data_IF_459974403081
#
_entry.id   IF_459974403081
#
_cell.length_a   1.000
_cell.length_b   1.000
_cell.length_c   1.000
_cell.angle_alpha   90.00
_cell.angle_beta   90.00
_cell.angle_gamma   90.00
#
_symmetry.space_group_name_H-M   'P 1'
#
loop_
_entity.id
_entity.type
_entity.pdbx_description
1 polymer ?
#
# COMPACT_ATOMS: atom_id res chain seq x y z
N UNK A 1 11.32 -2.91 9.52
CA UNK A 1 10.55 -3.64 10.91
C UNK A 1 9.69 -2.72 10.85
N UNK A 2 8.41 -2.67 10.89
CA UNK A 2 7.02 -1.52 11.11
C UNK A 2 6.66 -1.49 12.63
N UNK A 3 6.41 -0.53 13.73
CA UNK A 3 6.24 -0.54 14.43
C UNK A 3 5.32 0.34 15.41
N UNK A 4 4.48 0.36 16.02
CA UNK A 4 3.40 0.96 16.58
C UNK A 4 4.12 1.65 18.63
N UNK A 5 3.20 2.75 19.29
CA UNK A 5 3.49 2.23 20.16
C UNK A 5 3.34 1.23 21.38
N UNK A 6 2.91 0.56 20.76
CA UNK A 6 2.54 -0.79 21.51
C UNK A 6 3.94 -2.36 21.48
N UNK A 7 4.06 -1.96 20.19
CA UNK A 7 5.68 -2.76 20.04
C UNK A 7 5.46 -3.10 18.03
N UNK A 8 5.75 -4.31 17.92
CA UNK A 8 6.48 -4.64 16.21
C UNK A 8 4.93 -5.02 15.61
N UNK A 9 4.64 -4.18 14.65
CA UNK A 9 3.80 -4.65 13.87
C UNK A 9 3.76 -6.14 12.97
N UNK A 10 4.93 -5.58 12.01
CA UNK A 10 4.77 -6.96 11.15
C UNK A 10 6.31 -6.57 10.67
N UNK A 11 7.07 -7.47 10.46
CA UNK A 11 8.24 -6.91 9.35
C UNK A 11 7.71 -6.80 8.05
N UNK A 12 8.08 -5.81 7.12
CA UNK A 12 7.42 -5.67 5.37
C UNK A 12 8.84 -6.17 4.97
N UNK A 13 8.66 -6.60 3.63
CA UNK A 13 9.64 -6.49 3.11
C UNK A 13 9.41 -6.19 1.22
N UNK A 14 10.09 -5.10 0.89
CA UNK A 14 9.81 -5.38 -0.18
C UNK A 14 10.81 -5.98 -1.59
N UNK A 15 10.44 -6.30 -2.17
CA UNK A 15 11.21 -7.00 -3.26
C UNK A 15 12.57 -6.22 -4.02
N UNK A 16 11.99 -4.93 -4.65
CA UNK A 16 13.09 -3.92 -5.17
C UNK A 16 11.94 -2.42 -5.12
N UNK A 17 13.01 -1.74 -4.62
CA UNK A 17 12.58 -0.09 -4.31
C UNK A 17 12.18 0.83 -5.59
N UNK A 18 12.64 -0.05 -6.92
CA UNK A 18 12.30 0.83 -8.05
C UNK A 18 11.34 0.08 -9.13
N UNK A 19 10.51 0.85 -9.71
CA UNK A 19 9.35 -0.06 -10.39
C UNK A 19 9.64 0.79 -11.70
N UNK A 20 9.04 0.53 -13.12
CA UNK A 20 8.84 1.07 -14.41
C UNK A 20 6.77 1.00 -14.04
N UNK A 21 6.75 1.81 -14.64
CA UNK A 21 4.94 2.23 -15.19
C UNK A 21 4.32 0.46 -15.91
N UNK A 22 3.25 0.11 -15.43
CA UNK A 22 2.98 -1.16 -15.74
C UNK A 22 3.50 -2.64 -15.36
N UNK A 23 4.39 -2.46 -14.25
CA UNK A 23 4.84 -3.14 -13.09
C UNK A 23 3.76 -3.52 -12.29
N UNK A 24 4.09 -5.06 -11.43
CA UNK A 24 3.41 -4.83 -9.86
C UNK A 24 4.15 -4.66 -8.86
N UNK A 25 4.33 -4.10 -8.08
CA UNK A 25 4.45 -4.11 -7.06
C UNK A 25 4.46 -5.37 -5.60
N UNK A 26 5.34 -5.86 -5.64
CA UNK A 26 5.32 -7.07 -4.78
C UNK A 26 5.83 -7.12 -3.37
N UNK A 27 5.38 -7.83 -2.25
CA UNK A 27 6.26 -7.34 -1.18
C UNK A 27 5.59 -8.70 -0.41
N UNK A 28 5.91 -8.69 0.97
CA UNK A 28 5.62 -9.68 1.96
C UNK A 28 5.59 -9.29 3.36
N UNK A 29 4.52 -9.15 4.35
CA UNK A 29 4.49 -9.39 5.20
C UNK A 29 4.91 -10.62 6.26
N UNK A 30 5.64 -10.24 7.17
CA UNK A 30 5.94 -11.37 8.27
C UNK A 30 5.29 -11.16 9.83
N UNK A 31 4.34 -11.79 10.10
CA UNK A 31 3.84 -11.26 11.62
C UNK A 31 4.32 -12.22 12.72
N UNK A 32 5.35 -13.34 12.30
CA UNK A 32 6.20 -14.22 13.27
C UNK A 32 6.46 -13.71 14.95
N UNK A 33 6.98 -12.38 14.08
CA UNK A 33 7.45 -11.34 15.31
C UNK A 33 7.16 -9.98 15.58
N UNK A 34 5.69 -10.54 14.88
CA UNK A 34 4.67 -9.38 15.67
C UNK A 34 4.59 -9.55 17.32
N UNK A 35 4.42 -8.13 18.24
CA UNK A 35 4.00 -8.36 19.32
C UNK A 35 3.11 -7.68 19.60
N UNK A 36 2.36 -6.98 18.73
CA UNK A 36 0.45 -6.50 18.11
C UNK A 36 -0.06 -7.45 17.55
N UNK A 37 -1.14 -7.91 17.82
CA UNK A 37 -2.26 -8.30 16.60
C UNK A 37 -2.57 -7.51 15.64
N UNK A 38 -2.01 -7.64 14.47
CA UNK A 38 -2.26 -6.91 12.98
C UNK A 38 -3.96 -7.87 12.59
N UNK A 39 -5.18 -6.92 12.53
CA UNK A 39 -6.24 -7.64 12.03
C UNK A 39 -6.42 -7.30 10.65
N UNK A 40 -5.92 -5.86 10.04
CA UNK A 40 -6.31 -5.77 9.11
C UNK A 40 -4.78 -4.94 8.32
N UNK A 41 -4.56 -5.16 7.21
CA UNK A 41 -3.07 -4.03 6.24
C UNK A 41 -3.92 -3.52 5.06
N UNK A 42 -3.87 -2.28 4.66
CA UNK A 42 -4.00 -1.79 3.86
C UNK A 42 -3.05 -1.07 2.81
N UNK A 43 -2.96 -1.36 1.96
CA UNK A 43 -1.46 -0.82 1.32
C UNK A 43 -2.24 0.06 -0.10
N UNK A 44 -1.75 1.24 -0.29
CA UNK A 44 -2.34 2.37 -1.66
C UNK A 44 -0.84 2.74 -2.18
N UNK A 45 -0.82 2.59 -3.22
CA UNK A 45 0.15 3.70 -4.15
C UNK A 45 -0.61 4.74 -4.31
N UNK A 46 0.84 5.92 -3.74
CA UNK A 46 0.27 7.26 -3.31
C UNK A 46 1.22 7.92 -4.38
N UNK A 47 0.66 8.83 -5.04
CA UNK A 47 1.53 10.28 -5.70
C UNK A 47 1.51 11.38 -5.00
N UNK A 48 2.70 11.95 -4.70
CA UNK A 48 2.66 12.84 -3.60
C UNK A 48 3.53 14.21 -4.46
N UNK A 49 2.48 15.23 -4.60
CA UNK A 49 2.40 16.64 -5.29
C UNK A 49 3.01 17.87 -4.54
N UNK A 50 3.96 18.10 -4.46
CA UNK A 50 4.30 19.18 -3.98
C UNK A 50 4.68 20.36 -4.88
N UNK A 51 3.86 21.33 -5.04
CA UNK A 51 3.90 22.80 -6.07
C UNK A 51 4.35 24.21 -5.20
N UNK A 52 4.83 25.01 -5.50
CA UNK A 52 5.31 25.90 -4.72
C UNK A 52 4.61 27.41 -5.43
N UNK A 53 3.75 27.37 -4.24
CA UNK A 53 2.80 28.65 -5.13
C UNK A 53 2.98 29.92 -5.05
N UNK A 54 4.23 30.62 -4.39
CA UNK A 54 4.41 31.80 -4.24
C UNK A 54 6.70 31.77 -3.79
N UNK A 55 7.54 31.56 -4.79
CA UNK A 55 8.80 31.19 -3.91
C UNK A 55 9.35 32.18 -3.23
N UNK A 56 8.54 33.90 -3.06
CA UNK A 56 9.17 34.35 -1.89
C UNK A 56 8.70 34.36 -0.68
N UNK A 57 7.83 33.51 -0.17
CA UNK A 57 7.16 33.29 0.56
C UNK A 57 6.84 31.52 1.25
N UNK A 58 8.17 31.19 0.10
CA UNK A 58 8.22 29.71 0.58
C UNK A 58 6.54 28.61 0.61
N UNK A 59 5.79 29.13 -0.11
CA UNK A 59 4.56 28.76 0.64
C UNK A 59 3.93 27.33 -0.60
N UNK A 60 4.05 25.93 0.58
CA UNK A 60 3.94 24.92 -0.35
C UNK A 60 2.51 24.22 -0.17
N UNK A 61 2.23 23.63 -1.24
CA UNK A 61 0.76 22.82 -1.55
C UNK A 61 1.46 21.57 -1.72
N UNK A 62 0.90 20.42 -0.49
CA UNK A 62 1.26 19.23 -0.70
C UNK A 62 -0.29 18.74 -1.33
N UNK A 63 -0.58 17.91 -2.05
CA UNK A 63 -1.75 16.86 -2.75
C UNK A 63 -1.38 15.44 -2.94
N UNK A 64 -1.66 14.68 -2.25
CA UNK A 64 -1.75 13.27 -2.10
C UNK A 64 -2.70 12.90 -2.95
N UNK A 65 -2.40 11.44 -3.90
CA UNK A 65 -3.34 11.03 -4.96
C UNK A 65 -3.32 9.50 -5.09
N UNK A 66 -4.36 8.78 -4.98
CA UNK A 66 -4.05 7.46 -4.76
C UNK A 66 -4.45 6.82 -6.52
N UNK A 67 -3.57 5.65 -6.71
CA UNK A 67 -3.63 5.02 -7.71
C UNK A 67 -4.13 3.57 -7.37
N UNK A 68 -3.88 2.99 -6.72
CA UNK A 68 -4.23 1.36 -6.62
C UNK A 68 -4.25 1.18 -4.93
N UNK A 69 -4.78 0.10 -4.57
CA UNK A 69 -4.96 -0.04 -3.46
C UNK A 69 -5.24 -1.56 -3.01
N UNK A 70 -4.64 -1.95 -1.97
CA UNK A 70 -4.34 -3.77 -1.68
C UNK A 70 -4.88 -3.48 -0.41
N UNK A 71 -5.87 -4.18 0.14
CA UNK A 71 -6.58 -4.56 1.41
C UNK A 71 -6.50 -5.81 1.59
N UNK A 72 -6.60 -6.19 2.69
CA UNK A 72 -6.46 -7.97 3.85
C UNK A 72 -6.78 -7.94 5.22
N UNK A 73 -7.54 -8.51 5.30
CA UNK A 73 -7.64 -9.05 6.78
C UNK A 73 -6.54 -10.63 7.15
N UNK A 74 -5.58 -9.44 7.83
CA UNK A 74 -4.36 -10.54 8.15
C UNK A 74 -4.84 -11.15 9.99
N UNK A 75 -5.78 -11.09 10.69
CA UNK A 75 -6.17 -11.93 11.91
C UNK A 75 -5.53 -12.61 11.60
N UNK A 76 -4.90 -13.72 12.88
CA UNK A 76 -4.11 -14.63 12.77
C UNK A 76 -3.13 -15.58 12.16
N UNK A 77 -2.77 -14.24 10.86
CA UNK A 77 -2.24 -14.93 9.59
C UNK A 77 -0.70 -14.47 10.24
N UNK A 78 0.36 -15.96 9.52
CA UNK A 78 1.49 -15.67 10.14
C UNK A 78 2.29 -14.97 9.02
N UNK A 79 1.84 -15.08 7.61
CA UNK A 79 3.02 -14.43 6.37
C UNK A 79 1.59 -14.02 5.60
N UNK A 80 1.87 -13.11 5.23
CA UNK A 80 1.01 -12.72 3.64
C UNK A 80 1.62 -12.07 2.85
N UNK A 81 1.35 -11.98 1.39
CA UNK A 81 2.13 -10.89 0.39
C UNK A 81 0.61 -9.65 -0.01
N UNK A 82 1.66 -8.92 -0.93
CA UNK A 82 1.64 -7.60 -1.39
C UNK A 82 1.32 -7.59 -3.18
N UNK A 83 0.34 -7.60 -3.81
CA UNK A 83 0.45 -7.41 -5.29
C UNK A 83 -0.29 -6.33 -5.51
N UNK A 84 0.30 -5.23 -6.29
CA UNK A 84 -0.11 -4.09 -6.19
C UNK A 84 0.12 -3.64 -7.32
N UNK A 85 -0.46 -3.47 -8.30
CA UNK A 85 -0.54 -3.30 -9.95
C UNK A 85 0.22 -1.48 -10.00
N UNK A 86 0.92 -1.19 -10.42
CA UNK A 86 1.20 0.19 -11.13
C UNK A 86 0.52 0.31 -12.36
N UNK A 87 -0.54 1.49 -12.61
CA UNK A 87 -1.05 1.78 -13.90
C UNK A 87 -0.41 1.99 -15.08
N UNK A 88 -0.31 1.97 -16.01
CA UNK A 88 0.57 2.52 -17.41
C UNK A 88 0.17 3.50 -17.69
N UNK A 89 -0.84 4.71 -17.21
CA UNK A 89 -1.05 5.76 -17.67
C UNK A 89 -0.77 6.95 -16.43
N UNK A 90 0.17 6.72 -15.65
CA UNK A 90 0.51 7.55 -14.26
C UNK A 90 1.79 8.12 -14.86
N UNK A 91 2.17 9.03 -13.84
CA UNK A 91 3.34 10.00 -14.32
C UNK A 91 4.79 9.35 -13.41
N UNK A 92 5.84 9.22 -13.90
CA UNK A 92 7.08 8.91 -13.18
C UNK A 92 7.31 9.97 -12.47
N UNK A 93 8.04 9.65 -11.30
CA UNK A 93 8.57 10.82 -10.48
C UNK A 93 9.18 11.67 -11.21
N UNK A 94 9.24 13.19 -10.84
CA UNK A 94 10.00 14.37 -11.33
C UNK A 94 10.16 15.60 -10.61
N UNK A 95 10.68 15.96 -10.96
CA UNK A 95 11.42 17.75 -9.43
C UNK A 95 11.73 18.65 -10.19
N UNK A 96 10.87 19.53 -10.46
CA UNK A 96 11.59 20.85 -10.78
C UNK A 96 11.66 22.58 -9.86
N UNK A 97 11.59 23.18 -9.94
CA UNK A 97 11.63 24.35 -9.29
C UNK A 97 10.27 24.49 -9.03
N UNK A 98 9.41 24.41 -9.30
CA UNK A 98 8.15 24.77 -8.78
C UNK A 98 6.99 23.71 -8.74
N UNK A 99 7.57 22.27 -8.98
CA UNK A 99 6.81 21.09 -8.83
C UNK A 99 7.86 19.94 -8.91
N UNK A 100 7.22 19.34 -7.88
CA UNK A 100 8.03 18.32 -7.59
C UNK A 100 7.04 17.03 -7.34
N UNK A 101 7.11 15.54 -8.06
CA UNK A 101 6.37 14.47 -7.87
C UNK A 101 7.23 13.41 -7.50
N UNK A 102 6.31 12.88 -6.45
CA UNK A 102 7.30 11.76 -5.83
C UNK A 102 6.20 10.40 -5.55
N UNK A 103 6.50 9.12 -5.25
CA UNK A 103 5.82 8.24 -5.30
C UNK A 103 6.58 7.32 -3.75
N UNK A 104 5.31 6.97 -2.89
CA UNK A 104 5.04 6.32 -1.91
C UNK A 104 3.67 4.99 -1.99
N UNK A 105 4.14 4.08 -1.13
CA UNK A 105 3.69 3.46 -0.51
C UNK A 105 3.00 3.78 0.98
N UNK A 106 1.61 3.73 0.64
CA UNK A 106 1.18 4.05 1.83
C UNK A 106 0.26 2.96 3.07
N UNK A 107 0.67 2.90 3.87
CA UNK A 107 0.36 1.70 5.17
C UNK A 107 -0.28 2.11 6.13
N UNK A 108 -2.02 1.46 5.84
CA UNK A 108 -2.82 1.66 6.94
C UNK A 108 -2.60 0.06 7.60
N UNK A 109 -2.76 0.27 8.99
CA UNK A 109 -2.65 -1.12 9.91
C UNK A 109 -4.00 -0.80 10.82
N UNK A 110 -4.99 -1.80 10.70
CA UNK A 110 -5.63 -2.21 12.26
C UNK A 110 -5.01 -3.10 12.77
N UNK A 111 -4.80 -2.69 14.18
CA UNK A 111 -3.80 -3.47 15.06
C UNK A 111 -4.91 -3.43 16.90
N UNK A 112 -4.40 -4.43 17.54
CA UNK A 112 -4.92 -4.57 18.81
C UNK A 112 -4.32 -5.00 19.58
N UNK A 113 -4.64 -4.96 20.72
CA UNK A 113 -3.87 -4.83 21.78
C UNK A 113 -4.62 -6.13 23.00
N UNK A 114 -5.58 -6.35 22.74
CA UNK A 114 -6.35 -7.46 23.16
C UNK A 114 -5.80 -9.15 23.40
N UNK A 115 -5.37 -9.32 24.20
CA UNK A 115 -4.40 -10.31 24.36
C UNK A 115 -5.33 -11.79 24.22
N UNK A 116 -6.50 -11.70 24.45
CA UNK A 116 -7.51 -12.74 23.60
C UNK A 116 -7.37 -13.20 22.14
N UNK A 117 -7.01 -12.00 21.85
CA UNK A 117 -7.17 -12.31 20.00
C UNK A 117 -6.03 -13.19 19.99
N UNK A 118 -6.07 -14.64 20.50
CA UNK A 118 -5.47 -15.60 19.90
C UNK A 118 -6.11 -16.29 18.40
N UNK A 119 -5.64 -16.53 17.18
CA UNK A 119 -6.37 -17.13 16.75
C UNK A 119 -6.74 -18.27 17.08
N UNK A 120 -7.44 -19.30 16.22
CA UNK A 120 -7.44 -20.46 16.48
C UNK A 120 -6.19 -21.34 16.76
N UNK A 121 -6.18 -21.98 17.79
CA UNK A 121 -5.01 -23.06 18.01
C UNK A 121 -5.66 -24.42 16.95
N UNK A 122 -4.87 -25.61 16.62
CA UNK A 122 -5.14 -26.62 16.08
C UNK A 122 -6.22 -27.62 16.92
N UNK A 123 -6.45 -27.06 18.08
CA UNK A 123 -7.25 -28.01 19.43
C UNK A 123 -8.54 -27.26 19.23
N UNK A 124 -9.18 -25.86 18.58
CA UNK A 124 -9.98 -25.43 19.22
C UNK A 124 -11.11 -25.55 18.16
N UNK A 125 -12.14 -26.46 18.59
CA UNK A 125 -13.00 -27.03 17.75
C UNK A 125 -14.01 -25.71 17.37
N UNK A 126 -14.38 -24.82 18.52
CA UNK A 126 -15.20 -23.90 18.50
C UNK A 126 -14.65 -22.45 19.28
N UNK A 127 -13.49 -22.13 18.42
CA UNK A 127 -12.94 -20.69 18.29
C UNK A 127 -14.45 -19.81 18.03
N UNK A 128 -14.39 -18.84 18.77
CA UNK A 128 -15.46 -17.58 18.18
C UNK A 128 -14.37 -16.25 18.06
N UNK A 129 -14.91 -15.86 17.19
CA UNK A 129 -14.28 -14.47 17.30
C UNK A 129 -14.82 -13.35 18.52
N UNK A 130 -14.52 -12.83 19.39
CA UNK A 130 -14.91 -11.97 20.12
C UNK A 130 -16.38 -10.52 19.05
N UNK A 131 -17.37 -10.69 20.52
CA UNK A 131 -18.07 -9.20 19.93
C UNK A 131 -18.07 -7.64 19.54
N UNK A 132 -16.80 -7.82 20.79
CA UNK A 132 -16.33 -6.38 20.24
C UNK A 132 -14.41 -6.76 20.28
N UNK A 133 -13.86 -6.04 20.04
CA UNK A 133 -12.54 -5.80 19.85
C UNK A 133 -12.46 -4.17 19.63
N UNK A 134 -11.32 -4.21 20.53
CA UNK A 134 -10.23 -2.56 20.81
C UNK A 134 -9.69 -2.65 19.82
N UNK A 135 -9.53 -1.45 18.87
CA UNK A 135 -8.84 -1.31 18.37
C UNK A 135 -7.92 -0.24 17.53
N UNK A 136 -6.72 -0.15 17.32
CA UNK A 136 -5.93 1.04 16.85
C UNK A 136 -5.30 0.87 15.42
N UNK A 137 -5.69 2.10 14.94
CA UNK A 137 -4.90 2.29 13.59
C UNK A 137 -3.83 3.22 13.44
N UNK A 138 -2.93 2.71 12.66
CA UNK A 138 -1.67 3.25 12.30
C UNK A 138 -1.54 3.79 11.27
N UNK A 139 -0.46 4.67 10.98
CA UNK A 139 -0.03 4.79 9.28
C UNK A 139 1.43 5.04 9.17
N UNK A 140 2.18 3.95 8.29
CA UNK A 140 3.57 4.27 8.00
C UNK A 140 3.85 4.32 6.26
N UNK A 141 4.59 4.53 5.92
CA UNK A 141 5.05 4.96 4.46
C UNK A 141 6.60 4.85 4.01
N UNK A 142 6.87 4.41 2.99
CA UNK A 142 7.74 3.65 2.24
C UNK A 142 7.48 4.92 0.84
N UNK A 143 8.56 5.48 0.47
CA UNK A 143 9.09 5.64 -0.27
C UNK A 143 9.07 4.99 -1.32
N UNK A 144 9.23 4.82 -2.51
CA UNK A 144 9.35 4.35 -4.03
C UNK A 144 9.87 4.99 -5.46
N UNK A 145 10.48 4.61 -5.96
CA UNK A 145 10.91 4.98 -6.99
C UNK A 145 9.98 4.59 -8.46
N UNK A 146 9.61 5.67 -8.93
CA UNK A 146 9.08 5.29 -10.12
C UNK A 146 9.68 5.66 -11.78
N UNK A 147 9.23 4.77 -12.47
CA UNK A 147 10.15 5.19 -14.34
C UNK A 147 9.12 5.07 -14.75
N UNK A 148 9.78 5.19 -16.29
CA UNK A 148 8.81 5.42 -17.36
C UNK A 148 9.08 4.22 -17.84
N UNK A 149 8.30 3.57 -18.76
CA UNK A 149 8.20 2.30 -19.59
C UNK A 149 8.76 2.77 -20.78
N UNK A 150 8.43 1.49 -21.72
CA UNK A 150 9.21 1.23 -23.01
C UNK A 150 7.94 1.41 -23.63
N UNK A 151 8.02 2.32 -24.69
CA UNK A 151 6.57 3.18 -25.81
C UNK A 151 5.64 2.09 -25.84
N UNK A 152 6.33 0.74 -26.44
CA UNK A 152 5.86 -0.61 -27.15
C UNK A 152 4.89 -1.25 -26.04
N UNK A 153 5.31 -1.36 -24.74
CA UNK A 153 3.99 -1.58 -23.57
C UNK A 153 2.97 -0.84 -23.43
N UNK A 154 3.22 0.82 -23.36
CA UNK A 154 2.21 1.52 -23.79
C UNK A 154 0.83 1.28 -24.80
N UNK A 155 1.64 1.26 -25.77
CA UNK A 155 0.78 1.51 -27.25
C UNK A 155 -0.24 0.03 -26.78
N UNK A 156 0.36 -1.20 -26.25
CA UNK A 156 -0.40 -2.50 -25.97
C UNK A 156 -1.50 -2.03 -25.25
N UNK A 157 -1.34 -1.61 -24.16
CA UNK A 157 -2.09 -1.27 -22.77
C UNK A 157 -3.43 -0.11 -22.99
N UNK A 158 -2.83 0.70 -23.75
CA UNK A 158 -3.96 1.43 -24.50
C UNK A 158 -5.20 0.88 -25.51
N UNK A 159 -4.79 0.06 -26.51
CA UNK A 159 -5.55 -1.14 -27.21
C UNK A 159 -6.16 -1.73 -26.67
N UNK A 160 -5.96 -2.67 -25.71
CA UNK A 160 -6.88 -3.16 -24.41
C UNK A 160 -8.37 -2.41 -24.08
N UNK A 161 -7.68 -1.17 -23.69
CA UNK A 161 -9.15 -0.56 -23.11
C UNK A 161 -9.87 0.09 -24.27
N UNK A 162 -10.00 -0.18 -25.67
CA UNK A 162 -10.43 0.07 -26.55
C UNK A 162 -11.82 -1.10 -26.94
N UNK A 163 -11.38 -2.23 -26.54
CA UNK A 163 -12.04 -2.89 -27.07
C UNK A 163 -13.11 -4.15 -25.75
N UNK A 164 -13.55 -3.13 -24.94
CA UNK A 164 -14.86 -4.14 -24.40
C UNK A 164 -16.23 -2.72 -24.61
N UNK A 165 -16.73 -2.96 -25.87
CA UNK A 165 -18.14 -2.96 -26.21
C UNK A 165 -18.78 -4.19 -26.27
N UNK A 166 -19.14 -4.70 -24.28
CA UNK A 166 -20.41 -5.56 -24.72
C UNK A 166 -21.75 -5.45 -25.70
N UNK A 167 -21.55 -6.70 -26.30
CA UNK A 167 -22.82 -6.57 -27.16
C UNK A 167 -23.71 -7.60 -26.34
N UNK A 168 -24.78 -6.64 -25.20
CA UNK A 168 -26.02 -7.50 -25.04
C UNK A 168 -26.89 -7.91 -26.54
N UNK A 169 -27.20 -9.75 -26.40
CA UNK A 169 -28.01 -9.86 -26.97
C UNK A 169 -29.52 -10.09 -26.66
#
# INVERSE_FOLDING_TARGET
>A
MITNTWGKVTRFCLFKPAYKLGEDIIGTFDFTVATVSCMQVSVSLQCEEETIIDEDKNTKQVRNVTFSKHHEVCLGYKYTQLILPIPLHVTPAFSTKLVSLKWRLHFEFVTSTHKELSGPSSEDTEWQAPSEVRIETMVWSLPIRLYSTTPIHVAQGVHTNTIQKLTIR
#
